data_IF_089632832288
#
_entry.id   IF_089632832288
#
_cell.length_a   1.000
_cell.length_b   1.000
_cell.length_c   1.000
_cell.angle_alpha   90.00
_cell.angle_beta   90.00
_cell.angle_gamma   90.00
#
_symmetry.space_group_name_H-M   'P 1'
#
loop_
_entity.id
_entity.type
_entity.pdbx_description
1 polymer ?
#
# COMPACT_ATOMS: atom_id res chain seq x y z
N UNK A 1 -43.03 11.45 11.83
CA UNK A 1 -42.74 11.21 10.63
C UNK A 1 -41.31 11.59 9.85
N UNK A 2 -40.18 10.52 10.87
CA UNK A 2 -39.03 10.51 10.45
C UNK A 2 -38.57 9.49 8.96
N UNK A 3 -38.28 10.56 7.83
CA UNK A 3 -37.97 9.91 6.68
C UNK A 3 -36.34 9.64 7.04
N UNK A 4 -36.29 8.65 6.48
CA UNK A 4 -34.67 8.12 6.82
C UNK A 4 -33.34 8.94 5.43
N UNK A 5 -33.04 9.33 5.65
CA UNK A 5 -31.87 9.95 5.19
C UNK A 5 -31.34 9.21 3.92
N UNK A 6 -30.78 8.07 4.50
CA UNK A 6 -30.00 7.28 3.64
C UNK A 6 -30.66 6.79 2.49
N UNK A 7 -32.14 7.43 2.32
CA UNK A 7 -32.79 6.49 0.75
C UNK A 7 -32.69 8.09 -0.05
N UNK A 8 -32.30 8.90 0.45
CA UNK A 8 -32.22 10.40 -0.41
C UNK A 8 -30.46 9.98 -1.48
N UNK A 9 -29.75 9.54 -1.03
CA UNK A 9 -28.64 9.30 -1.46
C UNK A 9 -28.39 8.69 -2.73
N UNK A 10 -29.20 7.34 -2.86
CA UNK A 10 -29.29 6.73 -4.06
C UNK A 10 -30.32 6.80 -4.98
N UNK A 11 -31.08 8.15 -4.65
CA UNK A 11 -31.81 8.40 -5.67
C UNK A 11 -31.35 9.92 -5.95
N UNK A 12 -30.29 10.86 -5.72
CA UNK A 12 -29.62 11.47 -6.09
C UNK A 12 -28.99 11.22 -7.44
N UNK A 13 -28.30 10.17 -7.49
CA UNK A 13 -27.45 9.58 -8.60
C UNK A 13 -28.00 9.11 -9.63
N UNK A 14 -29.30 9.54 -10.27
CA UNK A 14 -29.72 9.30 -11.65
C UNK A 14 -30.44 10.17 -11.96
N UNK A 15 -30.28 11.39 -11.72
CA UNK A 15 -31.11 12.63 -12.14
C UNK A 15 -30.05 13.80 -12.12
N UNK A 16 -29.24 14.18 -12.19
CA UNK A 16 -27.80 14.82 -12.89
C UNK A 16 -27.29 14.96 -13.72
N UNK A 17 -28.59 14.32 -14.99
CA UNK A 17 -27.67 14.59 -16.20
C UNK A 17 -28.43 15.77 -17.19
N UNK A 18 -27.53 17.03 -16.50
CA UNK A 18 -27.82 17.57 -16.85
C UNK A 18 -26.11 18.76 -16.85
N UNK A 19 -25.58 18.66 -17.81
CA UNK A 19 -24.60 19.77 -18.88
C UNK A 19 -23.50 20.94 -17.76
N UNK A 20 -23.05 19.63 -17.71
CA UNK A 20 -21.44 20.40 -17.07
C UNK A 20 -20.30 20.02 -18.33
N UNK A 21 -20.90 20.99 -19.51
CA UNK A 21 -19.80 21.98 -20.56
C UNK A 21 -18.87 22.14 -19.20
N UNK A 22 -17.96 21.02 -18.70
CA UNK A 22 -16.97 22.08 -17.93
C UNK A 22 -15.77 22.41 -18.82
N UNK A 23 -14.86 23.65 -19.02
CA UNK A 23 -14.22 23.91 -20.42
C UNK A 23 -13.46 22.78 -20.24
N UNK A 24 -12.98 21.91 -21.37
CA UNK A 24 -11.87 21.07 -21.34
C UNK A 24 -10.16 21.91 -21.59
N UNK A 25 -10.09 22.20 -20.33
CA UNK A 25 -8.67 22.84 -20.42
C UNK A 25 -7.80 21.84 -20.90
N UNK A 26 -6.80 21.88 -22.28
CA UNK A 26 -6.26 20.49 -22.91
C UNK A 26 -5.52 19.94 -21.42
N UNK A 27 -5.77 19.09 -21.45
CA UNK A 27 -5.36 18.03 -20.35
C UNK A 27 -3.67 17.95 -20.31
N UNK A 28 -3.23 18.51 -19.64
CA UNK A 28 -1.43 18.93 -19.63
C UNK A 28 -0.93 17.85 -18.71
N UNK A 29 -0.59 17.52 -19.82
CA UNK A 29 0.30 16.39 -20.23
C UNK A 29 1.46 16.26 -18.90
N UNK A 30 1.10 15.39 -17.96
CA UNK A 30 1.91 15.81 -16.71
C UNK A 30 3.35 15.04 -17.00
N UNK A 31 4.40 15.32 -16.99
CA UNK A 31 5.74 14.55 -17.19
C UNK A 31 5.86 13.71 -16.05
N UNK A 32 6.72 12.42 -16.46
CA UNK A 32 7.09 11.68 -15.25
C UNK A 32 8.28 12.51 -14.14
N UNK A 33 8.47 13.60 -14.45
CA UNK A 33 9.70 14.38 -13.91
C UNK A 33 8.90 15.37 -12.95
N UNK A 34 7.86 16.01 -12.91
CA UNK A 34 6.57 17.07 -12.44
C UNK A 34 7.27 17.16 -10.58
N UNK A 35 7.51 15.81 -9.98
CA UNK A 35 7.85 16.38 -8.55
C UNK A 35 9.16 16.62 -8.57
N UNK A 36 10.54 17.15 -9.27
CA UNK A 36 11.62 17.57 -9.46
C UNK A 36 11.24 18.76 -9.78
N UNK A 37 10.67 19.10 -10.20
CA UNK A 37 10.31 20.55 -10.74
C UNK A 37 10.14 21.82 -9.93
N UNK A 38 10.43 22.79 -10.13
CA UNK A 38 10.26 24.08 -9.36
C UNK A 38 8.94 25.29 -9.83
N UNK A 39 8.34 25.32 -9.12
CA UNK A 39 6.73 25.97 -8.91
C UNK A 39 6.49 26.90 -9.97
N UNK A 40 8.13 27.86 -9.70
CA UNK A 40 7.89 29.20 -10.48
C UNK A 40 8.08 29.33 -11.65
N UNK A 41 9.47 28.29 -12.19
CA UNK A 41 9.55 27.76 -13.06
C UNK A 41 8.71 26.70 -14.08
N UNK A 42 7.99 25.71 -13.82
CA UNK A 42 7.40 25.11 -14.83
C UNK A 42 5.95 25.19 -14.28
N UNK A 43 5.40 25.61 -13.19
CA UNK A 43 3.79 25.47 -12.73
C UNK A 43 3.53 24.39 -11.88
N UNK A 44 4.68 23.58 -11.72
CA UNK A 44 4.22 22.31 -10.78
C UNK A 44 4.90 22.49 -9.83
N UNK A 45 3.95 21.73 -8.45
CA UNK A 45 4.20 21.89 -6.95
C UNK A 45 5.41 20.83 -6.87
N UNK A 46 6.68 20.71 -7.51
CA UNK A 46 8.00 20.17 -6.63
C UNK A 46 8.85 20.64 -6.33
N UNK A 47 9.67 19.37 -6.22
CA UNK A 47 10.13 19.75 -4.73
C UNK A 47 12.00 20.63 -5.22
N UNK A 48 11.85 21.46 -6.69
CA UNK A 48 12.74 22.22 -7.26
C UNK A 48 14.15 21.43 -6.55
N UNK A 49 14.53 20.28 -7.71
CA UNK A 49 15.46 19.76 -7.41
C UNK A 49 16.77 20.10 -7.56
N UNK A 50 16.35 20.80 -9.30
CA UNK A 50 17.58 21.09 -10.04
C UNK A 50 18.55 22.44 -9.06
N UNK A 51 17.64 23.35 -8.41
CA UNK A 51 17.98 24.33 -7.10
C UNK A 51 18.49 24.30 -6.36
N UNK A 52 18.70 23.08 -5.66
CA UNK A 52 18.88 22.10 -4.71
C UNK A 52 20.36 21.56 -5.15
N UNK A 53 20.53 21.30 -6.61
CA UNK A 53 21.58 20.77 -7.28
C UNK A 53 22.34 21.76 -7.60
N UNK A 54 22.31 22.91 -8.03
CA UNK A 54 22.95 23.92 -8.52
C UNK A 54 23.53 24.76 -6.77
N UNK A 55 22.33 24.73 -5.87
CA UNK A 55 23.34 25.63 -4.20
C UNK A 55 23.83 24.25 -4.29
N UNK A 56 24.39 22.94 -4.36
CA UNK A 56 25.36 21.78 -3.98
C UNK A 56 26.61 21.85 -4.80
N UNK A 57 26.38 22.44 -6.04
CA UNK A 57 27.39 22.54 -6.61
C UNK A 57 28.78 23.02 -6.32
N UNK A 58 29.63 22.16 -6.57
CA UNK A 58 31.49 22.55 -5.90
C UNK A 58 31.40 21.44 -4.57
N UNK A 59 30.69 21.40 -4.16
CA UNK A 59 30.41 20.97 -2.30
C UNK A 59 30.75 19.60 -2.25
N UNK A 60 31.49 18.97 -1.41
CA UNK A 60 31.94 17.76 -1.45
C UNK A 60 31.15 16.87 -1.06
N UNK A 61 30.45 15.79 -1.69
CA UNK A 61 29.41 14.70 -1.03
C UNK A 61 30.03 14.19 -0.14
N UNK A 62 29.05 12.98 0.52
CA UNK A 62 29.27 12.24 1.57
C UNK A 62 28.22 11.03 1.92
N UNK A 63 28.82 10.07 1.44
CA UNK A 63 27.82 8.84 1.33
C UNK A 63 27.13 8.97 2.55
N UNK A 64 25.61 8.86 2.93
CA UNK A 64 24.83 8.82 3.41
C UNK A 64 24.17 7.04 3.30
N UNK A 65 24.14 6.12 4.34
CA UNK A 65 22.84 5.01 4.54
C UNK A 65 21.92 5.94 4.79
N UNK A 66 20.59 5.47 4.51
CA UNK A 66 18.99 5.75 4.98
C UNK A 66 18.08 4.24 4.79
N UNK A 67 17.85 4.30 5.76
CA UNK A 67 17.00 2.57 6.20
C UNK A 67 15.55 3.70 5.42
N UNK A 68 15.05 2.51 5.13
CA UNK A 68 13.34 2.56 4.14
C UNK A 68 12.82 1.27 5.12
N UNK A 69 11.51 1.89 5.79
CA UNK A 69 11.17 0.86 7.21
C UNK A 69 10.03 0.56 6.28
N UNK A 70 9.41 -0.01 5.66
CA UNK A 70 8.57 -0.76 5.10
C UNK A 70 8.05 -1.87 4.76
N UNK A 71 7.20 -2.38 4.11
CA UNK A 71 6.44 -3.51 3.65
C UNK A 71 7.45 -4.95 3.16
N UNK A 72 8.33 -4.10 2.36
CA UNK A 72 9.43 -5.07 1.75
C UNK A 72 10.04 -4.09 0.34
N UNK A 73 10.75 -4.70 -0.57
CA UNK A 73 11.59 -4.10 -1.59
C UNK A 73 12.14 -5.30 -2.43
N UNK A 74 11.85 -4.84 -3.81
CA UNK A 74 12.51 -6.03 -5.20
C UNK A 74 14.54 -5.63 -5.07
N UNK A 75 14.64 -6.43 -4.29
CA UNK A 75 16.42 -6.27 -4.53
C UNK A 75 16.46 -6.60 -5.58
N UNK A 76 16.46 -7.51 -6.91
CA UNK A 76 16.53 -7.24 -8.25
C UNK A 76 15.46 -6.23 -9.36
N UNK A 77 15.22 -5.40 -8.63
CA UNK A 77 14.40 -3.89 -9.30
C UNK A 77 15.71 -3.41 -10.03
N UNK A 78 16.05 -3.38 -11.51
CA UNK A 78 16.96 -2.71 -12.20
C UNK A 78 17.21 -1.84 -12.00
N UNK A 79 16.39 -0.67 -11.53
CA UNK A 79 16.53 0.56 -11.57
C UNK A 79 17.41 0.77 -9.94
N UNK A 80 17.25 -0.02 -9.11
CA UNK A 80 17.57 -0.05 -7.60
C UNK A 80 18.67 -0.90 -7.15
N UNK A 81 19.11 -2.45 -7.48
CA UNK A 81 19.88 -3.27 -7.28
C UNK A 81 21.42 -2.97 -7.52
N UNK A 82 22.00 -1.43 -8.12
CA UNK A 82 23.03 -1.34 -8.17
C UNK A 82 23.52 0.06 -7.05
N UNK A 83 22.32 0.43 -6.63
CA UNK A 83 22.30 1.46 -5.08
C UNK A 83 22.05 1.00 -3.66
N UNK A 84 21.38 -0.11 -3.67
CA UNK A 84 20.55 -0.86 -2.32
C UNK A 84 22.44 -0.87 -1.68
N UNK A 85 22.20 -0.75 -0.33
CA UNK A 85 22.97 -0.96 0.68
C UNK A 85 23.15 -1.97 0.55
N UNK A 86 24.71 -2.90 0.75
CA UNK A 86 24.81 -4.35 1.04
C UNK A 86 25.71 -4.31 2.24
N UNK A 87 25.45 -4.98 3.45
CA UNK A 87 26.09 -5.36 4.42
C UNK A 87 27.67 -6.29 3.94
N UNK A 88 28.60 -5.71 4.06
CA UNK A 88 29.70 -5.41 3.62
C UNK A 88 30.34 -6.85 4.45
N UNK A 89 29.91 -6.96 5.24
CA UNK A 89 30.52 -8.09 6.60
C UNK A 89 30.15 -9.24 6.61
N UNK A 90 28.79 -9.34 5.46
CA UNK A 90 28.07 -10.77 5.45
C UNK A 90 28.28 -11.33 4.19
N UNK A 91 28.51 -12.80 4.40
CA UNK A 91 28.93 -13.64 2.65
C UNK A 91 27.74 -13.77 2.69
N UNK A 92 26.85 -13.46 1.26
CA UNK A 92 25.72 -13.63 0.74
C UNK A 92 25.04 -15.44 1.07
N UNK A 93 24.44 -16.03 1.20
CA UNK A 93 23.79 -16.78 1.18
C UNK A 93 24.55 -18.17 2.01
N UNK A 94 25.40 -17.97 2.81
CA UNK A 94 26.39 -18.88 3.38
C UNK A 94 25.47 -19.81 4.64
N UNK A 95 24.03 -19.08 5.17
CA UNK A 95 23.66 -19.36 6.57
C UNK A 95 24.49 -18.91 8.09
N UNK A 96 25.09 -18.01 7.92
CA UNK A 96 26.11 -17.63 8.77
C UNK A 96 25.81 -16.09 8.78
N UNK A 97 25.67 -16.02 10.02
CA UNK A 97 25.89 -14.42 11.00
C UNK A 97 27.52 -14.22 10.73
N UNK A 98 28.00 -13.95 9.82
CA UNK A 98 29.63 -13.76 9.45
C UNK A 98 30.20 -11.85 10.51
N UNK A 99 28.98 -11.65 10.51
CA UNK A 99 29.05 -9.95 11.97
C UNK A 99 29.03 -10.04 13.20
N UNK A 100 28.24 -11.27 14.02
CA UNK A 100 27.79 -11.28 14.92
C UNK A 100 27.00 -9.99 15.31
N UNK A 101 25.83 -9.96 14.69
CA UNK A 101 25.20 -8.84 14.65
C UNK A 101 23.49 -9.45 15.38
N UNK A 102 23.33 -10.82 15.48
CA UNK A 102 22.54 -11.62 15.12
C UNK A 102 21.43 -11.76 14.31
N UNK A 103 21.43 -11.72 13.06
CA UNK A 103 20.82 -11.74 12.29
C UNK A 103 21.89 -12.14 10.63
N UNK A 104 21.47 -13.17 10.30
CA UNK A 104 22.11 -14.43 9.56
C UNK A 104 21.63 -13.77 8.08
N UNK A 105 22.63 -13.95 7.61
CA UNK A 105 22.92 -13.41 5.90
C UNK A 105 22.00 -11.99 5.61
N UNK A 106 21.66 -10.93 6.76
CA UNK A 106 21.50 -9.38 6.55
C UNK A 106 21.73 -8.93 5.61
N UNK A 107 21.80 -9.09 4.22
CA UNK A 107 22.31 -8.52 3.25
C UNK A 107 22.00 -7.09 2.80
N UNK A 108 20.76 -6.99 2.52
CA UNK A 108 20.38 -5.98 2.58
C UNK A 108 19.38 -5.11 3.32
N UNK A 109 19.27 -5.61 4.34
CA UNK A 109 18.34 -5.48 6.00
C UNK A 109 17.67 -6.57 6.16
N UNK A 110 16.35 -6.77 7.30
CA UNK A 110 15.95 -7.53 8.09
C UNK A 110 14.05 -7.43 7.72
N UNK A 111 13.48 -8.59 7.46
CA UNK A 111 12.17 -8.52 8.10
C UNK A 111 11.83 -9.24 9.07
N UNK A 112 11.43 -8.10 9.90
CA UNK A 112 10.80 -8.43 11.41
C UNK A 112 9.33 -9.11 11.60
N UNK A 113 8.90 -9.35 9.86
CA UNK A 113 7.66 -9.76 10.12
C UNK A 113 7.83 -11.39 9.83
N UNK A 114 9.18 -11.78 9.52
CA UNK A 114 9.63 -13.34 8.79
C UNK A 114 9.28 -13.79 9.95
N UNK A 115 9.08 -15.43 9.79
CA UNK A 115 9.90 -16.69 10.65
C UNK A 115 11.12 -17.42 10.36
N UNK A 116 11.97 -17.69 11.36
CA UNK A 116 13.28 -18.78 11.18
C UNK A 116 12.66 -19.67 10.17
N UNK A 117 11.66 -20.25 10.21
CA UNK A 117 11.08 -21.27 9.05
C UNK A 117 10.87 -20.67 7.47
N UNK A 118 11.12 -19.72 7.02
CA UNK A 118 11.19 -18.61 6.06
C UNK A 118 9.83 -18.35 6.02
N UNK A 119 8.74 -18.29 6.65
CA UNK A 119 7.50 -18.10 5.59
C UNK A 119 7.58 -16.87 6.93
N UNK A 120 6.57 -15.90 5.57
CA UNK A 120 6.42 -14.48 6.22
C UNK A 120 5.29 -13.80 6.10
N UNK A 121 4.94 -13.01 7.26
CA UNK A 121 3.38 -12.26 7.43
C UNK A 121 3.12 -11.30 6.28
N UNK A 122 2.40 -12.10 5.66
CA UNK A 122 2.00 -11.67 4.33
C UNK A 122 0.60 -10.62 4.29
N UNK A 123 0.06 -10.84 5.32
CA UNK A 123 -1.37 -10.19 5.91
C UNK A 123 -1.69 -10.19 6.97
N UNK A 124 -1.43 -8.61 7.78
CA UNK A 124 -2.13 -8.95 9.21
C UNK A 124 -3.21 -8.11 9.51
N UNK A 125 -3.31 -7.82 10.62
CA UNK A 125 -4.78 -8.13 11.68
C UNK A 125 -4.62 -6.40 11.26
N UNK A 126 -5.40 -5.47 11.60
CA UNK A 126 -5.55 -4.29 11.66
C UNK A 126 -5.55 -3.92 13.07
N UNK A 127 -4.35 -2.78 13.32
CA UNK A 127 -3.82 -2.66 15.02
C UNK A 127 -5.22 -1.69 15.85
N UNK A 128 -6.26 -1.36 15.19
CA UNK A 128 -7.35 -1.23 16.01
C UNK A 128 -8.25 -2.35 16.71
N UNK A 129 -8.13 -3.08 15.76
CA UNK A 129 -8.76 -4.60 16.43
C UNK A 129 -8.28 -5.07 17.27
N UNK A 130 -6.22 -5.10 17.19
CA UNK A 130 -6.09 -5.53 18.00
C UNK A 130 -6.14 -4.68 19.97
N UNK A 131 -5.88 -4.06 19.59
CA UNK A 131 -5.99 -2.85 20.75
C UNK A 131 -7.20 -2.80 21.55
N UNK A 132 -8.57 -2.84 20.39
CA UNK A 132 -9.83 -2.99 21.14
C UNK A 132 -9.78 -4.24 21.75
N UNK A 133 -9.53 -5.54 21.10
CA UNK A 133 -9.54 -6.61 21.60
C UNK A 133 -8.61 -7.25 23.29
N UNK A 134 -7.73 -6.11 23.14
CA UNK A 134 -6.74 -6.43 24.12
C UNK A 134 -7.35 -6.02 25.62
N UNK A 135 -7.98 -4.62 24.94
CA UNK A 135 -8.76 -4.13 26.20
C UNK A 135 -10.13 -4.35 26.47
N UNK A 136 -10.65 -5.31 25.75
CA UNK A 136 -11.90 -5.03 25.51
C UNK A 136 -12.03 -5.51 26.96
N UNK A 137 -11.70 -7.23 27.65
CA UNK A 137 -11.84 -7.49 29.20
C UNK A 137 -11.33 -6.42 30.38
N UNK A 138 -10.70 -5.60 29.85
CA UNK A 138 -10.54 -4.61 30.78
C UNK A 138 -11.37 -3.28 31.16
N UNK A 139 -12.05 -2.92 29.70
CA UNK A 139 -12.72 -1.34 30.11
C UNK A 139 -14.75 -1.38 29.49
N UNK A 140 -14.60 -2.86 28.72
CA UNK A 140 -16.11 -3.17 28.06
C UNK A 140 -16.96 -3.08 28.89
N UNK A 141 -18.19 -2.44 29.06
CA UNK A 141 -19.27 -3.25 29.84
C UNK A 141 -19.33 -2.38 31.39
N UNK A 142 -18.03 -2.16 31.66
CA UNK A 142 -17.54 -1.61 32.99
C UNK A 142 -18.02 0.03 33.04
N UNK A 143 -18.57 0.59 34.60
CA UNK A 143 -18.23 1.58 34.88
C UNK A 143 -17.29 2.53 34.85
N UNK A 144 -16.50 2.93 34.52
CA UNK A 144 -15.03 3.68 34.45
C UNK A 144 -15.19 5.05 35.39
N UNK A 145 -14.68 5.29 36.02
CA UNK A 145 -14.52 6.67 36.60
C UNK A 145 -12.80 7.22 36.32
N UNK A 146 -12.82 7.48 35.34
CA UNK A 146 -11.51 8.05 34.74
C UNK A 146 -10.62 9.27 35.50
N UNK A 147 -11.37 9.86 36.21
CA UNK A 147 -10.59 10.29 37.19
C UNK A 147 -9.67 9.69 38.21
N UNK A 148 -9.76 8.87 38.38
CA UNK A 148 -9.31 7.53 39.51
C UNK A 148 -8.77 6.53 38.51
N UNK A 149 -8.47 6.51 37.29
CA UNK A 149 -7.15 5.92 36.96
C UNK A 149 -6.25 6.41 37.37
N UNK A 150 -4.78 5.53 37.18
CA UNK A 150 -3.84 5.74 37.23
C UNK A 150 -3.09 6.58 35.60
N UNK A 151 -1.86 7.08 35.20
CA UNK A 151 -1.38 7.88 34.31
C UNK A 151 -1.79 6.52 33.30
N UNK A 152 -1.31 5.03 33.42
CA UNK A 152 -0.81 4.57 32.66
C UNK A 152 -2.18 3.95 31.90
N UNK A 153 -3.25 3.72 32.87
CA UNK A 153 -4.42 3.03 32.95
C UNK A 153 -5.14 3.87 32.15
N UNK A 154 -5.45 5.22 32.32
CA UNK A 154 -5.76 6.44 31.34
C UNK A 154 -4.83 6.41 29.84
N UNK A 155 -3.37 6.15 29.69
CA UNK A 155 -3.43 6.65 28.41
C UNK A 155 -4.16 4.81 27.93
N UNK A 156 -3.65 3.58 28.27
CA UNK A 156 -4.72 2.45 27.76
C UNK A 156 -6.45 2.61 27.41
N UNK A 157 -7.03 3.37 28.10
CA UNK A 157 -8.05 3.50 28.31
C UNK A 157 -8.68 4.82 27.21
N UNK A 158 -7.64 5.84 27.06
CA UNK A 158 -8.03 6.35 25.51
C UNK A 158 -7.96 6.21 24.74
N UNK A 159 -6.74 4.79 24.51
CA UNK A 159 -6.22 3.81 23.19
C UNK A 159 -7.43 2.72 22.80
N UNK A 160 -8.09 2.51 23.98
CA UNK A 160 -9.36 1.00 23.60
C UNK A 160 -10.29 2.48 23.35
N UNK A 161 -10.72 3.70 23.81
CA UNK A 161 -11.63 3.82 23.68
C UNK A 161 -11.64 4.96 21.98
N UNK A 162 -10.18 5.17 21.44
CA UNK A 162 -10.02 5.43 20.14
C UNK A 162 -10.53 4.30 19.22
N UNK A 163 -9.64 3.33 19.60
CA UNK A 163 -9.47 1.95 18.81
C UNK A 163 -11.25 1.67 18.92
N UNK A 164 -11.95 1.93 19.72
CA UNK A 164 -13.35 1.13 19.94
C UNK A 164 -14.20 2.11 18.90
N UNK A 165 -14.00 3.42 18.80
CA UNK A 165 -14.49 4.32 17.77
C UNK A 165 -14.34 3.99 16.43
N UNK A 166 -13.12 3.89 15.97
CA UNK A 166 -12.40 3.13 14.73
C UNK A 166 -12.94 1.70 14.52
N UNK A 167 -12.82 1.13 14.95
CA UNK A 167 -14.03 -0.44 14.63
C UNK A 167 -15.61 -0.44 14.37
N UNK A 168 -16.21 0.76 15.45
CA UNK A 168 -17.53 0.62 15.32
C UNK A 168 -18.22 1.79 14.39
N UNK A 169 -17.24 2.75 14.31
CA UNK A 169 -17.86 4.41 13.72
C UNK A 169 -17.70 4.54 12.08
N UNK A 170 -17.07 3.79 11.46
CA UNK A 170 -17.35 3.78 9.99
C UNK A 170 -17.99 2.54 9.50
N UNK A 171 -19.12 2.26 9.62
CA UNK A 171 -20.30 0.98 8.98
C UNK A 171 -20.26 0.89 7.50
N UNK A 172 -19.59 0.28 6.93
CA UNK A 172 -19.94 -0.21 6.11
C UNK A 172 -20.68 -1.90 5.98
N UNK A 173 -22.12 -0.95 5.58
CA UNK A 173 -22.85 -2.74 5.87
C UNK A 173 -22.77 -3.41 5.25
N UNK A 174 -23.15 -4.89 6.05
CA UNK A 174 -23.35 -6.49 5.57
C UNK A 174 -23.43 -6.27 3.43
N UNK A 175 -24.60 -5.19 3.92
CA UNK A 175 -25.29 -5.13 2.52
C UNK A 175 -24.24 -4.60 1.33
N UNK A 176 -23.44 -3.49 1.70
CA UNK A 176 -22.44 -2.78 0.63
C UNK A 176 -21.12 -3.80 0.41
N UNK A 177 -20.82 -4.51 2.16
CA UNK A 177 -19.85 -5.25 1.60
C UNK A 177 -20.19 -6.68 0.93
N UNK A 178 -21.59 -7.09 0.56
CA UNK A 178 -22.02 -8.01 -0.16
C UNK A 178 -21.95 -7.37 -1.91
N UNK A 179 -22.53 -6.13 -1.65
CA UNK A 179 -22.01 -5.82 -3.10
C UNK A 179 -20.82 -5.28 -3.65
N UNK A 180 -19.68 -5.11 -2.79
CA UNK A 180 -18.45 -5.07 -3.26
C UNK A 180 -17.62 -6.57 -3.54
N UNK A 181 -18.19 -7.27 -2.96
CA UNK A 181 -18.06 -9.03 -3.47
C UNK A 181 -18.41 -9.41 -4.56
N UNK A 182 -19.67 -9.09 -4.41
CA UNK A 182 -20.14 -9.46 -6.02
C UNK A 182 -19.65 -8.87 -7.76
N UNK A 183 -19.48 -7.28 -7.54
CA UNK A 183 -19.12 -6.28 -8.00
C UNK A 183 -17.32 -6.98 -8.62
N UNK A 184 -16.77 -7.67 -7.79
CA UNK A 184 -15.24 -7.90 -7.69
C UNK A 184 -15.19 -8.93 -8.30
N UNK A 185 -16.04 -10.12 -8.04
CA UNK A 185 -16.48 -11.56 -8.46
C UNK A 185 -16.67 -11.17 -9.93
N UNK A 186 -17.39 -10.20 -10.55
CA UNK A 186 -17.91 -9.98 -11.73
C UNK A 186 -17.38 -9.60 -12.59
N UNK A 187 -16.29 -8.21 -11.92
CA UNK A 187 -15.14 -8.30 -12.70
C UNK A 187 -14.20 -8.81 -12.94
N UNK A 188 -13.93 -9.80 -11.82
CA UNK A 188 -12.51 -10.69 -12.47
C UNK A 188 -13.27 -11.78 -13.80
N UNK A 189 -14.92 -12.66 -13.70
CA UNK A 189 -15.42 -13.02 -14.65
C UNK A 189 -15.60 -12.33 -15.83
N UNK A 190 -15.68 -11.15 -15.66
CA UNK A 190 -16.24 -10.21 -16.98
C UNK A 190 -14.50 -9.94 -17.44
N UNK A 191 -13.52 -9.82 -16.88
CA UNK A 191 -11.60 -9.61 -17.26
C UNK A 191 -11.44 -11.03 -18.03
N UNK A 192 -11.23 -12.09 -17.46
CA UNK A 192 -11.26 -13.29 -18.11
C UNK A 192 -11.56 -13.24 -19.51
N UNK A 193 -13.23 -13.19 -19.62
CA UNK A 193 -13.96 -13.34 -20.84
C UNK A 193 -13.43 -12.25 -21.39
N UNK A 194 -12.80 -11.01 -21.26
CA UNK A 194 -12.16 -10.26 -22.31
C UNK A 194 -10.36 -10.85 -22.69
N UNK A 195 -9.79 -11.57 -22.10
CA UNK A 195 -8.18 -12.07 -22.28
C UNK A 195 -8.86 -12.96 -23.08
N UNK A 196 -9.84 -13.74 -23.05
CA UNK A 196 -10.32 -14.86 -23.66
C UNK A 196 -10.44 -14.66 -25.27
N UNK A 197 -11.51 -13.70 -25.51
CA UNK A 197 -11.86 -13.32 -26.55
C UNK A 197 -11.21 -11.98 -27.35
N UNK A 198 -10.36 -11.30 -26.74
CA UNK A 198 -9.50 -10.52 -27.58
C UNK A 198 -8.18 -10.83 -27.58
N UNK A 199 -7.59 -11.59 -26.82
CA UNK A 199 -6.46 -12.43 -26.70
C UNK A 199 -5.49 -11.06 -26.07
N UNK A 200 -6.30 -10.72 -25.22
CA UNK A 200 -4.93 -9.69 -24.89
C UNK A 200 -4.51 -9.48 -22.79
N UNK A 201 -3.91 -10.09 -21.99
CA UNK A 201 -3.58 -10.48 -21.29
C UNK A 201 -3.92 -9.34 -19.94
N UNK A 202 -3.11 -8.08 -20.55
CA UNK A 202 -2.95 -6.96 -19.98
C UNK A 202 -3.53 -5.64 -20.64
N UNK A 203 -4.69 -4.90 -20.03
CA UNK A 203 -5.07 -3.82 -20.69
C UNK A 203 -5.28 -2.68 -19.85
N UNK A 204 -5.05 -1.60 -20.37
CA UNK A 204 -5.90 -0.03 -19.99
C UNK A 204 -7.22 0.00 -20.09
N UNK A 205 -8.36 0.77 -19.22
CA UNK A 205 -9.44 1.12 -19.60
C UNK A 205 -9.48 2.01 -21.06
N UNK A 206 -8.26 2.89 -21.19
CA UNK A 206 -8.25 3.58 -22.46
C UNK A 206 -8.73 2.42 -23.36
N UNK A 207 -7.19 1.20 -23.76
CA UNK A 207 -7.07 0.50 -24.96
C UNK A 207 -8.36 -0.41 -24.75
N UNK A 208 -8.86 -0.98 -23.46
CA UNK A 208 -10.18 -1.59 -23.51
C UNK A 208 -11.71 -0.40 -24.42
N UNK A 209 -11.44 1.10 -24.10
CA UNK A 209 -12.55 2.03 -24.49
C UNK A 209 -12.18 1.76 -26.71
N UNK A 210 -11.05 1.64 -26.87
CA UNK A 210 -10.82 1.73 -28.10
C UNK A 210 -11.66 -0.15 -28.95
N UNK A 211 -11.36 -0.72 -27.99
CA UNK A 211 -11.55 -2.55 -28.44
C UNK A 211 -13.07 -2.53 -29.13
N UNK A 212 -13.44 -2.99 -30.08
CA UNK A 212 -14.17 -2.93 -31.11
C UNK A 212 -14.72 -4.81 -31.16
N UNK A 213 -15.22 -4.91 -30.24
CA UNK A 213 -15.66 -6.81 -29.88
C UNK A 213 -16.46 -6.90 -30.46
N UNK A 214 -16.86 -8.14 -31.69
CA UNK A 214 -17.96 -8.53 -32.73
C UNK A 214 -19.02 -9.25 -31.58
N UNK A 215 -18.72 -10.21 -31.07
CA UNK A 215 -18.96 -11.36 -29.79
C UNK A 215 -20.16 -10.59 -28.74
N UNK A 216 -21.07 -11.02 -28.75
CA UNK A 216 -22.18 -10.05 -27.46
C UNK A 216 -21.29 -10.37 -26.22
N UNK A 217 -21.27 -11.54 -26.25
CA UNK A 217 -20.10 -11.48 -24.43
C UNK A 217 -19.49 -10.67 -24.15
N UNK A 218 -18.50 -10.64 -25.47
CA UNK A 218 -17.27 -9.51 -25.22
C UNK A 218 -17.99 -8.33 -25.11
N UNK A 219 -18.62 -7.46 -26.07
CA UNK A 219 -19.59 -6.27 -25.56
C UNK A 219 -20.32 -6.25 -24.15
N UNK A 220 -20.60 -6.92 -23.46
CA UNK A 220 -21.31 -7.12 -22.47
C UNK A 220 -19.93 -6.85 -21.10
N UNK A 221 -19.51 -8.10 -21.39
CA UNK A 221 -18.01 -8.19 -20.71
C UNK A 221 -17.31 -6.72 -20.92
N UNK A 222 -16.45 -5.54 -21.71
CA UNK A 222 -16.57 -4.58 -22.16
C UNK A 222 -17.05 -3.34 -21.33
N UNK A 223 -18.20 -3.42 -21.48
CA UNK A 223 -19.61 -2.66 -21.19
C UNK A 223 -18.87 -2.94 -19.59
N UNK A 224 -19.10 -3.66 -18.66
CA UNK A 224 -19.50 -3.96 -17.62
C UNK A 224 -17.87 -3.52 -16.97
N UNK A 225 -16.87 -4.24 -17.32
CA UNK A 225 -15.11 -3.87 -16.66
C UNK A 225 -14.90 -2.05 -16.79
N UNK A 226 -14.97 -1.62 -17.92
CA UNK A 226 -14.78 -0.70 -18.38
C UNK A 226 -15.87 0.89 -17.66
N UNK A 227 -17.09 -0.05 -17.10
CA UNK A 227 -17.83 1.02 -16.79
C UNK A 227 -17.19 1.21 -15.17
N UNK A 228 -16.71 0.02 -14.42
CA UNK A 228 -16.29 -0.24 -13.37
C UNK A 228 -15.03 1.13 -13.46
N UNK A 229 -14.26 0.18 -14.27
CA UNK A 229 -12.58 1.17 -14.07
C UNK A 229 -13.03 2.92 -14.33
N UNK A 230 -14.03 2.99 -14.91
CA UNK A 230 -14.13 4.45 -15.35
C UNK A 230 -14.71 5.40 -14.10
N UNK A 231 -15.68 4.58 -13.27
CA UNK A 231 -16.36 4.89 -12.05
C UNK A 231 -15.28 5.38 -10.92
N UNK A 232 -14.20 4.81 -11.20
CA UNK A 232 -12.49 4.58 -10.11
C UNK A 232 -11.50 5.64 -10.63
N UNK A 233 -12.22 6.27 -11.39
CA UNK A 233 -11.06 7.01 -12.16
C UNK A 233 -9.59 6.44 -13.34
N UNK A 234 -9.91 5.04 -13.46
CA UNK A 234 -8.46 4.32 -13.78
C UNK A 234 -8.64 4.42 -14.92
N UNK A 235 -8.20 5.31 -15.76
CA UNK A 235 -8.38 5.73 -17.16
C UNK A 235 -6.57 5.30 -17.73
N UNK A 236 -5.89 5.67 -17.03
CA UNK A 236 -4.57 4.60 -17.53
C UNK A 236 -4.22 3.59 -16.67
N UNK A 237 -4.83 2.86 -15.92
CA UNK A 237 -4.73 1.87 -14.69
C UNK A 237 -4.80 0.47 -15.35
N UNK A 238 -3.71 -0.28 -15.35
CA UNK A 238 -3.97 -1.96 -16.33
C UNK A 238 -5.43 -2.65 -15.06
N UNK A 239 -6.31 -3.59 -16.75
CA UNK A 239 -6.94 -4.29 -15.53
C UNK A 239 -6.10 -5.36 -14.38
N UNK A 240 -5.32 -5.22 -14.41
CA UNK A 240 -4.54 -6.13 -13.22
C UNK A 240 -4.29 -5.07 -12.35
N UNK A 241 -3.63 -3.85 -12.07
CA UNK A 241 -3.77 -3.13 -11.54
C UNK A 241 -5.30 -3.08 -10.74
N UNK A 242 -6.00 -2.26 -10.85
CA UNK A 242 -7.52 -2.43 -11.00
C UNK A 242 -8.12 -3.84 -10.33
N UNK A 243 -7.91 -4.45 -10.88
CA UNK A 243 -8.06 -5.83 -9.88
C UNK A 243 -7.41 -6.03 -8.73
N UNK A 244 -6.22 -5.87 -8.38
CA UNK A 244 -5.76 -6.27 -7.23
C UNK A 244 -5.78 -4.91 -6.31
N UNK A 245 -5.72 -3.72 -6.42
CA UNK A 245 -6.32 -2.64 -5.88
C UNK A 245 -7.52 -2.57 -5.33
N UNK A 246 -8.61 -3.24 -6.11
CA UNK A 246 -9.92 -4.01 -5.57
C UNK A 246 -9.62 -4.75 -4.68
N UNK A 247 -8.97 -6.27 -4.81
CA UNK A 247 -9.26 -6.93 -4.01
C UNK A 247 -8.70 -6.84 -2.52
N UNK A 248 -7.40 -5.77 -2.30
CA UNK A 248 -6.74 -4.91 -1.25
C UNK A 248 -7.99 -4.44 -0.57
N UNK A 249 -8.57 -3.69 -1.12
CA UNK A 249 -10.34 -2.56 -0.68
C UNK A 249 -10.97 -3.25 -0.06
N UNK A 250 -11.24 -4.57 -0.49
CA UNK A 250 -12.50 -5.57 -0.34
C UNK A 250 -12.02 -6.31 1.18
N UNK A 251 -10.49 -6.61 0.67
CA UNK A 251 -9.95 -7.44 1.87
C UNK A 251 -9.88 -6.46 3.10
N UNK A 252 -9.65 -5.35 2.96
CA UNK A 252 -9.69 -4.36 4.29
C UNK A 252 -11.13 -3.99 4.89
N UNK A 253 -12.02 -3.93 4.02
CA UNK A 253 -13.60 -3.77 4.30
C UNK A 253 -13.93 -5.34 5.08
N UNK A 254 -13.60 -6.29 4.70
CA UNK A 254 -13.87 -7.50 5.49
C UNK A 254 -13.15 -7.70 6.75
N UNK A 255 -11.82 -6.97 6.88
CA UNK A 255 -11.26 -7.37 7.57
C UNK A 255 -11.87 -5.79 9.06
N UNK A 256 -12.15 -5.14 8.09
CA UNK A 256 -12.97 -4.34 9.20
C UNK A 256 -14.19 -4.90 10.02
N UNK A 257 -15.00 -5.70 9.05
CA UNK A 257 -16.31 -5.93 9.30
C UNK A 257 -16.45 -6.95 10.51
N UNK A 258 -15.59 -8.01 10.27
CA UNK A 258 -14.47 -9.03 11.16
C UNK A 258 -14.26 -8.45 12.52
N UNK A 259 -13.74 -7.57 12.47
CA UNK A 259 -12.91 -7.11 13.58
C UNK A 259 -14.20 -6.57 14.80
N UNK A 260 -15.13 -6.30 14.26
CA UNK A 260 -16.80 -6.17 15.37
C UNK A 260 -16.70 -7.10 15.70
N UNK A 261 -16.98 -8.36 15.24
CA UNK A 261 -17.43 -9.66 16.13
C UNK A 261 -16.36 -10.83 16.29
N UNK A 262 -15.13 -10.55 15.44
CA UNK A 262 -14.20 -11.76 16.12
C UNK A 262 -13.18 -11.15 16.76
N UNK A 263 -12.18 -11.67 17.28
CA UNK A 263 -11.12 -10.87 17.72
C UNK A 263 -9.76 -10.82 16.65
N UNK A 264 -8.85 -10.23 15.94
CA UNK A 264 -8.27 -10.63 15.17
C UNK A 264 -7.57 -11.63 15.18
N UNK A 265 -6.96 -12.38 13.97
CA UNK A 265 -5.83 -13.63 13.92
C UNK A 265 -4.89 -12.90 14.08
N UNK A 266 -4.23 -13.62 15.09
CA UNK A 266 -2.79 -13.23 15.41
C UNK A 266 -1.91 -13.57 14.40
N UNK A 267 -1.74 -14.00 13.49
CA UNK A 267 -0.56 -13.92 12.72
C UNK A 267 1.08 -13.95 12.69
N UNK A 268 1.49 -13.15 13.49
CA UNK A 268 2.84 -12.70 14.03
C UNK A 268 2.75 -13.84 15.33
N UNK A 269 1.98 -14.33 16.12
CA UNK A 269 2.02 -15.44 17.08
C UNK A 269 2.88 -16.76 16.11
N UNK A 270 1.85 -17.05 15.46
CA UNK A 270 1.75 -18.47 14.45
C UNK A 270 3.08 -18.23 13.95
N UNK A 271 4.07 -16.85 12.92
CA UNK A 271 4.73 -17.09 12.18
C UNK A 271 6.04 -16.79 12.94
N UNK A 272 6.05 -15.53 13.20
CA UNK A 272 7.15 -14.81 13.73
C UNK A 272 7.76 -15.66 15.20
N UNK A 273 6.60 -15.63 15.77
CA UNK A 273 6.82 -16.04 17.11
C UNK A 273 7.94 -15.67 18.11
N UNK A 274 7.51 -14.08 17.73
CA UNK A 274 8.16 -13.16 18.73
C UNK A 274 7.71 -13.15 20.28
N UNK A 275 8.40 -12.84 21.24
CA UNK A 275 7.92 -12.17 22.55
C UNK A 275 7.27 -10.95 22.44
N UNK A 276 6.04 -10.53 22.10
CA UNK A 276 5.71 -9.36 21.66
C UNK A 276 5.48 -8.62 23.40
N UNK A 277 5.99 -9.34 24.08
CA UNK A 277 5.40 -8.85 25.71
C UNK A 277 7.24 -8.20 26.21
N UNK A 278 7.91 -8.85 25.61
CA UNK A 278 9.09 -8.85 25.75
C UNK A 278 10.05 -7.19 24.53
N UNK A 279 9.94 -6.22 25.09
CA UNK A 279 10.82 -5.00 24.51
C UNK A 279 12.30 -5.20 24.03
N UNK A 280 12.94 -6.32 25.15
CA UNK A 280 14.63 -6.81 25.02
C UNK A 280 14.29 -7.65 23.25
N UNK A 281 13.50 -8.17 23.01
CA UNK A 281 13.12 -9.32 22.48
C UNK A 281 13.60 -8.67 21.19
N UNK A 282 13.99 -8.85 19.82
CA UNK A 282 15.20 -8.45 18.58
C UNK A 282 15.78 -9.46 17.74
N UNK A 283 15.75 -10.74 18.07
CA UNK A 283 15.81 -11.81 17.43
C UNK A 283 15.46 -12.84 16.72
N UNK A 284 14.41 -11.92 15.81
CA UNK A 284 13.40 -12.93 15.77
C UNK A 284 13.35 -12.25 13.94
N UNK A 285 12.68 -12.93 13.45
CA UNK A 285 12.40 -12.46 11.68
C UNK A 285 13.47 -13.67 10.77
N UNK A 286 13.43 -12.87 9.70
CA UNK A 286 14.39 -13.38 8.47
C UNK A 286 14.81 -12.38 7.90
N UNK A 287 15.92 -13.03 6.76
CA UNK A 287 16.48 -12.30 5.45
C UNK A 287 15.81 -11.62 4.35
N UNK A 288 14.56 -12.63 3.90
CA UNK A 288 13.12 -11.90 2.88
C UNK A 288 12.79 -10.63 3.08
N UNK A 289 13.74 -9.61 2.46
CA UNK A 289 13.44 -8.69 2.20
C UNK A 289 12.35 -8.17 1.26
N UNK A 290 12.21 -9.17 0.26
CA UNK A 290 11.18 -8.87 -0.73
C UNK A 290 9.56 -9.67 -0.60
N UNK A 291 9.65 -10.77 0.18
CA UNK A 291 8.74 -10.89 0.99
C UNK A 291 7.40 -11.50 0.24
N UNK A 292 7.13 -10.95 -1.00
CA UNK A 292 6.51 -11.18 -2.45
C UNK A 292 5.97 -9.93 -3.17
N UNK A 293 5.76 -9.79 -4.60
CA UNK A 293 5.32 -8.50 -5.32
C UNK A 293 4.68 -7.92 -5.02
N UNK A 294 3.25 -7.76 -4.03
CA UNK A 294 2.66 -7.01 -3.38
C UNK A 294 2.68 -5.99 -2.29
N UNK A 295 3.43 -6.85 -1.45
CA UNK A 295 3.82 -6.49 -0.67
C UNK A 295 5.58 -5.60 -0.87
N UNK A 296 6.11 -5.73 -1.91
CA UNK A 296 7.65 -5.27 -1.99
C UNK A 296 6.86 -3.90 -2.80
N UNK A 297 6.23 -3.48 -3.05
CA UNK A 297 5.65 -2.64 -4.32
C UNK A 297 5.44 -1.50 -3.46
N UNK A 298 5.36 -1.08 -1.98
CA UNK A 298 5.60 -0.10 -1.73
C UNK A 298 6.54 0.54 -1.30
N UNK A 299 7.64 0.33 -0.79
CA UNK A 299 9.08 0.53 -0.27
C UNK A 299 10.07 0.56 -1.45
N UNK A 300 9.67 -0.39 -2.85
CA UNK A 300 10.15 -0.23 -3.73
C UNK A 300 10.31 0.93 -4.64
N UNK A 301 9.08 1.44 -4.76
CA UNK A 301 8.82 2.87 -5.20
C UNK A 301 8.77 4.01 -4.15
N UNK A 302 8.86 3.51 -2.63
CA UNK A 302 9.48 4.90 -1.95
C UNK A 302 11.32 5.03 -2.39
N UNK A 303 11.55 3.66 -1.75
CA UNK A 303 13.53 3.68 -2.69
C UNK A 303 13.67 3.90 -3.67
N UNK A 304 12.45 3.99 -4.58
CA UNK A 304 12.89 4.73 -5.81
C UNK A 304 12.98 6.10 -6.35
N UNK A 305 11.73 6.85 -5.30
CA UNK A 305 12.59 7.84 -5.41
C UNK A 305 13.04 8.28 -4.63
N UNK A 306 13.57 7.55 -3.71
CA UNK A 306 14.71 8.63 -3.02
C UNK A 306 16.16 7.94 -3.89
N UNK A 307 15.84 7.00 -4.55
CA UNK A 307 17.45 6.72 -4.69
C UNK A 307 17.98 6.12 -5.89
N UNK A 308 16.63 5.74 -6.63
CA UNK A 308 16.72 4.92 -8.12
C UNK A 308 17.94 5.55 -9.14
N UNK A 309 18.91 4.49 -9.84
CA UNK A 309 19.48 4.83 -10.68
C UNK A 309 19.54 6.50 -11.36
N UNK A 310 20.24 6.96 -11.54
CA UNK A 310 19.88 8.60 -12.59
C UNK A 310 20.44 8.35 -13.93
N UNK A 311 19.83 8.99 -14.93
CA UNK A 311 20.49 9.57 -16.36
C UNK A 311 20.62 7.62 -16.67
N UNK A 312 19.72 6.43 -16.55
CA UNK A 312 20.52 5.33 -17.02
C UNK A 312 19.29 4.69 -18.44
N UNK A 313 18.16 5.70 -18.54
CA UNK A 313 16.71 6.04 -19.15
C UNK A 313 15.96 4.69 -18.85
N UNK A 314 16.02 4.38 -17.43
CA UNK A 314 15.20 3.27 -17.18
C UNK A 314 14.41 4.27 -15.95
N UNK A 315 12.98 3.43 -15.40
CA UNK A 315 12.33 4.02 -14.63
C UNK A 315 12.10 5.34 -13.92
N UNK A 316 12.79 6.13 -12.88
CA UNK A 316 12.21 7.14 -12.70
C UNK A 316 14.24 7.68 -12.33
N UNK A 317 13.95 9.17 -12.18
CA UNK A 317 15.50 9.60 -11.41
C UNK A 317 15.16 9.71 -9.80
N UNK A 318 15.64 9.02 -9.29
CA UNK A 318 16.07 9.47 -7.74
C UNK A 318 16.97 10.90 -7.49
N UNK A 319 16.21 11.32 -6.10
CA UNK A 319 16.43 12.50 -6.05
C UNK A 319 18.22 12.54 -5.17
N UNK A 320 18.04 11.57 -4.65
CA UNK A 320 20.07 11.36 -4.21
C UNK A 320 21.09 11.31 -4.79
N UNK A 321 20.63 10.58 -6.18
CA UNK A 321 21.49 9.70 -6.99
C UNK A 321 22.64 10.87 -7.40
N UNK A 322 23.30 11.51 -7.32
CA UNK A 322 24.16 12.51 -7.24
C UNK A 322 25.64 12.76 -6.47
N UNK A 323 24.71 11.89 -5.39
CA UNK A 323 25.52 11.16 -4.24
C UNK A 323 25.36 9.79 -3.59
N UNK A 324 26.27 8.91 -3.56
CA UNK A 324 26.13 7.87 -3.14
C UNK A 324 24.85 7.32 -2.14
N UNK A 325 23.92 6.66 -2.67
CA UNK A 325 22.74 6.40 -1.96
C UNK A 325 22.87 4.95 -1.59
N UNK A 326 23.04 4.38 -0.27
CA UNK A 326 22.70 3.54 0.20
C UNK A 326 21.45 3.22 0.77
N UNK A 327 20.57 2.40 0.49
CA UNK A 327 19.44 1.84 1.42
C UNK A 327 19.34 0.81 1.72
N UNK A 328 19.44 0.87 3.28
CA UNK A 328 18.83 -0.17 4.06
C UNK A 328 17.31 -0.28 4.32
N UNK A 329 16.81 -1.51 3.79
CA UNK A 329 15.54 -1.95 4.69
C UNK A 329 15.51 -3.09 5.71
N UNK A 330 14.64 -2.59 7.14
CA UNK A 330 14.22 -2.63 7.99
C UNK A 330 13.06 -3.67 8.21
#
# INVERSE_FOLDING_TARGET
MKVNKSILFFGFLLLSIDSIYGQTSPKEVITGDWYLKDLKESGKFGISLDKAYQFLKGKKSKTVIVADIDSGIDTLHEDLKEVLWHNPKEIPGNGIDDDKNGYVDDIYGWNFLGGHDGKNVTKDSDEKGRVYYNYKSKFEDKKINVDELSKEERREYDMWQRAKNEVFGEEVSELELLFLKRAYVNFCKNDSTLKALWGKEIYTSKELNEYSPAIESAKKAKSYVLGLMNQNDAITTTNKEFADGFKEYLDQEEAKANAKTNPPKSYRNEIVKDNYSDFNDRYYGNNNVFVDNSNALHGTHVSGIIGALRNNKKGIDGIAGLYSFNSLLV
#
